data_IF_777091417916
#
_entry.id   IF_777091417916
#
_cell.length_a   1.000
_cell.length_b   1.000
_cell.length_c   1.000
_cell.angle_alpha   90.00
_cell.angle_beta   90.00
_cell.angle_gamma   90.00
#
_symmetry.space_group_name_H-M   'P 1'
#
loop_
_entity.id
_entity.type
_entity.pdbx_description
1 polymer ?
#
# COMPACT_ATOMS: atom_id res chain seq x y z
N UNK A 1 16.51 10.27 23.77
CA UNK A 1 15.37 10.98 23.98
C UNK A 1 14.40 10.34 23.85
N UNK A 2 13.88 9.85 24.90
CA UNK A 2 12.38 9.00 25.19
C UNK A 2 11.01 10.01 24.66
N UNK A 3 10.38 9.83 23.56
CA UNK A 3 9.09 10.89 22.98
C UNK A 3 7.96 10.18 24.12
N UNK A 4 8.03 9.55 24.64
CA UNK A 4 7.11 8.63 25.56
C UNK A 4 8.02 9.01 26.96
N UNK A 5 7.29 9.11 27.98
CA UNK A 5 7.92 9.00 29.42
C UNK A 5 7.91 7.58 29.94
N UNK A 6 9.67 7.20 30.51
CA UNK A 6 9.27 5.94 30.85
C UNK A 6 7.97 5.54 32.15
N UNK A 7 8.01 4.87 32.30
CA UNK A 7 6.50 4.13 32.77
C UNK A 7 4.96 4.87 32.25
N UNK A 8 5.39 4.82 31.13
CA UNK A 8 3.95 5.30 30.71
C UNK A 8 3.27 3.26 30.99
N UNK A 9 1.78 3.48 31.31
CA UNK A 9 1.19 2.39 31.60
C UNK A 9 -0.22 2.56 30.91
N UNK A 10 -0.30 2.51 29.59
CA UNK A 10 -1.18 2.72 28.95
C UNK A 10 -2.50 1.05 28.47
N UNK A 11 -3.08 0.88 29.15
CA UNK A 11 -3.86 -0.45 28.90
C UNK A 11 -4.50 -1.06 27.35
N UNK A 12 -3.42 -1.41 26.73
CA UNK A 12 -3.96 -1.26 25.06
C UNK A 12 -4.76 -2.68 25.00
N UNK A 13 -4.86 -3.72 25.94
CA UNK A 13 -5.51 -5.07 25.57
C UNK A 13 -6.81 -4.74 26.31
N UNK A 14 -6.68 -3.94 27.79
CA UNK A 14 -7.97 -4.07 28.17
C UNK A 14 -8.86 -3.13 27.27
N UNK A 15 -8.67 -2.05 25.97
CA UNK A 15 -8.95 -1.59 25.18
C UNK A 15 -9.38 -2.47 23.11
N UNK A 16 -9.06 -3.81 23.62
CA UNK A 16 -8.83 -4.65 22.43
C UNK A 16 -9.95 -4.88 21.96
N UNK A 17 -11.37 -4.74 22.55
CA UNK A 17 -12.04 -4.95 21.77
C UNK A 17 -12.98 -3.84 20.88
N UNK A 18 -11.81 -2.56 21.15
CA UNK A 18 -12.62 -1.01 20.08
C UNK A 18 -11.64 -1.59 19.26
N UNK A 19 -10.40 -2.06 18.94
CA UNK A 19 -9.14 -2.31 18.17
C UNK A 19 -9.91 -3.32 16.98
N UNK A 20 -10.56 -4.65 17.89
CA UNK A 20 -11.51 -5.62 16.72
C UNK A 20 -12.20 -4.68 15.88
N UNK A 21 -12.99 -4.08 16.87
CA UNK A 21 -14.30 -3.27 16.14
C UNK A 21 -13.63 -2.40 15.12
N UNK A 22 -13.11 -1.97 15.30
CA UNK A 22 -12.09 -0.99 14.26
C UNK A 22 -11.52 -1.97 12.84
N UNK A 23 -10.85 -3.13 13.34
CA UNK A 23 -10.59 -3.38 12.46
C UNK A 23 -11.38 -4.45 11.30
N UNK A 24 -12.58 -4.80 12.34
CA UNK A 24 -13.41 -5.47 11.51
C UNK A 24 -13.99 -4.64 10.54
N UNK A 25 -14.52 -3.24 10.85
CA UNK A 25 -15.14 -2.44 9.89
C UNK A 25 -14.03 -1.97 9.18
N UNK A 26 -12.77 -1.52 9.17
CA UNK A 26 -11.74 -1.71 8.01
C UNK A 26 -11.78 -2.80 7.17
N UNK A 27 -11.31 -3.71 7.38
CA UNK A 27 -11.62 -4.93 6.34
C UNK A 27 -13.19 -5.33 5.79
N UNK A 28 -14.55 -4.91 6.40
CA UNK A 28 -15.57 -4.87 5.46
C UNK A 28 -15.49 -3.53 4.89
N UNK A 29 -15.19 -2.21 5.06
CA UNK A 29 -15.12 -1.76 3.73
C UNK A 29 -14.18 -1.81 2.82
N UNK A 30 -12.90 -2.79 3.18
CA UNK A 30 -11.87 -3.04 2.10
C UNK A 30 -12.67 -4.08 1.16
N UNK A 31 -13.27 -5.47 2.13
CA UNK A 31 -13.84 -5.98 1.08
C UNK A 31 -14.88 -5.28 0.03
N UNK A 32 -15.95 -4.82 0.85
CA UNK A 32 -17.19 -3.59 0.10
C UNK A 32 -16.74 -3.39 -1.37
N UNK A 33 -15.51 -2.93 -1.48
CA UNK A 33 -14.83 -2.31 -2.35
C UNK A 33 -15.61 -3.08 -3.43
N UNK A 34 -15.33 -4.17 -3.86
CA UNK A 34 -15.22 -5.55 -4.48
C UNK A 34 -16.21 -5.30 -5.80
N UNK A 35 -17.83 -5.28 -4.40
CA UNK A 35 -18.76 -5.38 -5.60
C UNK A 35 -19.51 -3.83 -5.46
N UNK A 36 -18.69 -2.50 -4.84
CA UNK A 36 -19.23 -1.31 -5.19
C UNK A 36 -18.84 -0.44 -6.15
N UNK A 37 -17.67 -0.83 -6.05
CA UNK A 37 -16.65 -0.05 -7.13
C UNK A 37 -15.64 -0.94 -8.32
N UNK A 38 -16.10 -2.35 -8.07
CA UNK A 38 -15.19 -3.35 -8.62
C UNK A 38 -14.00 -3.82 -8.37
N UNK A 39 -13.12 -4.19 -9.10
CA UNK A 39 -12.30 -5.08 -8.60
C UNK A 39 -10.99 -3.74 -8.93
N UNK A 40 -9.75 -3.76 -8.03
CA UNK A 40 -8.55 -2.89 -8.55
C UNK A 40 -8.59 -2.64 -10.12
N UNK A 41 -8.25 -1.37 -10.33
CA UNK A 41 -7.94 -1.22 -11.82
C UNK A 41 -6.30 -1.61 -11.74
N UNK A 42 -6.24 -2.45 -12.63
CA UNK A 42 -4.98 -2.88 -13.05
C UNK A 42 -4.16 -1.77 -14.00
N UNK A 43 -2.98 -1.64 -13.76
CA UNK A 43 -1.74 -0.61 -14.48
C UNK A 43 -1.54 -1.36 -16.21
N UNK A 44 -1.30 -0.61 -16.51
CA UNK A 44 -0.28 -1.26 -18.29
C UNK A 44 0.32 -2.53 -18.12
N UNK A 45 1.24 -2.33 -17.06
CA UNK A 45 2.31 -3.47 -16.71
C UNK A 45 1.25 -4.76 -16.56
N UNK A 46 0.12 -4.94 -16.03
CA UNK A 46 -0.56 -6.50 -16.32
C UNK A 46 -1.79 -6.54 -17.24
N UNK A 47 -2.31 -5.32 -17.62
CA UNK A 47 -2.87 -5.46 -18.76
C UNK A 47 -2.36 -5.37 -20.43
N UNK A 48 -1.09 -4.56 -20.43
CA UNK A 48 -0.72 -4.49 -21.93
C UNK A 48 -1.34 -2.89 -21.86
N UNK A 49 -0.77 -2.79 -23.09
CA UNK A 49 -1.19 -1.28 -23.76
C UNK A 49 -0.29 -0.15 -24.02
N UNK A 50 -0.81 1.39 -24.17
CA UNK A 50 0.31 2.25 -24.37
C UNK A 50 -0.20 3.13 -23.07
N UNK A 51 0.29 3.84 -22.57
CA UNK A 51 0.24 4.99 -21.44
C UNK A 51 0.96 6.34 -22.04
N UNK A 52 0.40 7.61 -22.71
CA UNK A 52 0.62 8.91 -22.14
C UNK A 52 0.13 9.81 -21.47
N UNK A 53 1.72 10.44 -20.73
CA UNK A 53 0.98 11.13 -19.67
C UNK A 53 1.46 12.58 -20.21
N UNK A 54 0.13 14.20 -19.99
CA UNK A 54 0.45 15.23 -20.56
C UNK A 54 0.07 15.71 -19.60
N UNK A 55 0.81 17.28 -19.90
CA UNK A 55 0.87 18.47 -18.82
C UNK A 55 -0.23 19.24 -19.86
N UNK A 56 -1.31 19.80 -19.43
CA UNK A 56 -1.78 21.01 -20.34
C UNK A 56 -1.59 21.99 -19.39
N UNK A 57 -0.69 23.53 -20.50
CA UNK A 57 -0.59 24.90 -19.66
C UNK A 57 -1.92 25.39 -20.02
N UNK A 58 -2.78 24.97 -20.35
CA UNK A 58 -4.26 25.69 -19.80
C UNK A 58 -5.24 24.71 -19.42
N UNK A 59 -6.27 25.54 -18.98
CA UNK A 59 -7.18 24.45 -18.05
C UNK A 59 -8.31 23.96 -19.42
N UNK A 60 -8.57 22.48 -19.73
CA UNK A 60 -9.05 21.70 -20.39
C UNK A 60 -9.58 21.06 -19.55
N UNK A 61 -11.06 20.40 -20.21
CA UNK A 61 -11.60 19.45 -19.78
C UNK A 61 -11.54 18.47 -20.04
N UNK A 62 -11.00 17.50 -19.61
CA UNK A 62 -11.05 15.65 -19.42
C UNK A 62 -11.93 15.34 -21.24
N UNK A 63 -13.12 15.97 -21.60
CA UNK A 63 -14.05 15.85 -22.57
C UNK A 63 -13.38 16.50 -23.97
N UNK A 64 -12.57 17.40 -23.37
CA UNK A 64 -12.01 18.23 -24.39
C UNK A 64 -11.00 17.76 -24.96
N UNK A 65 -9.78 16.89 -24.30
CA UNK A 65 -9.04 15.87 -24.52
C UNK A 65 -9.49 14.34 -24.75
N UNK A 66 -10.13 14.32 -24.68
CA UNK A 66 -10.77 12.86 -25.22
C UNK A 66 -11.28 13.24 -26.75
N UNK A 67 -12.20 14.58 -26.80
CA UNK A 67 -12.76 14.68 -28.02
C UNK A 67 -11.05 14.94 -29.58
N UNK A 68 -9.99 15.48 -28.97
CA UNK A 68 -9.19 15.93 -29.24
C UNK A 68 -8.46 14.45 -30.04
N UNK A 69 -8.32 13.10 -29.23
CA UNK A 69 -7.91 12.23 -29.35
C UNK A 69 -8.20 11.17 -29.86
N UNK A 70 -9.66 11.39 -30.42
CA UNK A 70 -10.67 10.81 -31.27
C UNK A 70 -10.39 9.56 -32.35
N UNK A 71 -9.16 10.81 -33.06
CA UNK A 71 -8.54 10.09 -34.36
C UNK A 71 -7.56 9.11 -34.16
N UNK A 72 -7.01 8.71 -32.75
CA UNK A 72 -6.40 8.03 -32.36
C UNK A 72 -6.67 6.41 -31.80
N UNK A 73 -8.68 6.40 -31.69
CA UNK A 73 -9.54 5.31 -31.42
C UNK A 73 -10.32 5.54 -30.43
N UNK A 74 -11.33 4.85 -30.54
CA UNK A 74 -13.05 5.24 -29.96
C UNK A 74 -12.44 4.76 -28.57
N UNK A 75 -11.65 3.44 -28.54
CA UNK A 75 -11.28 2.97 -27.14
C UNK A 75 -10.16 3.71 -26.14
N UNK A 76 -10.27 4.97 -25.95
CA UNK A 76 -9.70 6.32 -25.40
C UNK A 76 -9.94 5.96 -24.11
N UNK A 77 -9.11 5.77 -22.98
CA UNK A 77 -9.52 6.24 -21.18
C UNK A 77 -8.51 7.16 -20.80
N UNK A 78 -9.37 8.10 -21.25
CA UNK A 78 -8.71 9.72 -20.48
C UNK A 78 -9.44 9.87 -19.21
N UNK A 79 -8.40 9.77 -18.07
CA UNK A 79 -8.12 10.21 -16.44
C UNK A 79 -7.57 11.63 -16.10
N UNK A 80 -8.03 12.71 -15.61
CA UNK A 80 -7.35 13.76 -15.13
C UNK A 80 -6.40 13.30 -13.69
N UNK A 81 -5.22 13.22 -13.42
CA UNK A 81 -5.06 13.21 -12.12
C UNK A 81 -5.11 14.56 -11.01
N UNK A 82 -5.72 13.49 -10.09
CA UNK A 82 -6.71 14.31 -9.15
C UNK A 82 -5.35 14.57 -8.15
N UNK A 83 -4.75 16.14 -8.16
CA UNK A 83 -4.02 16.38 -6.50
C UNK A 83 -3.15 17.59 -7.25
N UNK A 84 -2.94 18.23 -8.80
CA UNK A 84 -2.61 19.09 -9.04
C UNK A 84 -3.19 19.59 -10.20
N UNK A 85 -3.69 21.24 -9.86
CA UNK A 85 -4.14 22.03 -10.83
C UNK A 85 -5.31 21.61 -11.78
N UNK A 86 -5.51 20.23 -12.14
CA UNK A 86 -6.50 20.01 -13.36
C UNK A 86 -5.63 20.20 -14.33
N UNK A 87 -4.47 19.99 -14.63
CA UNK A 87 -3.88 20.55 -15.80
C UNK A 87 -2.92 19.25 -16.16
N UNK A 88 -3.02 18.11 -15.42
CA UNK A 88 -2.43 16.58 -15.81
C UNK A 88 -3.40 15.27 -16.07
N UNK A 89 -2.99 14.98 -17.42
CA UNK A 89 -3.96 13.97 -17.78
C UNK A 89 -3.19 12.47 -17.93
N UNK A 90 -3.57 11.66 -18.03
CA UNK A 90 -3.24 10.60 -18.27
C UNK A 90 -4.43 9.71 -19.66
N UNK A 91 -3.92 9.12 -20.84
CA UNK A 91 -4.65 9.32 -21.90
C UNK A 91 -3.79 7.05 -22.21
N UNK A 92 -4.94 6.26 -21.76
CA UNK A 92 -4.60 5.56 -22.37
C UNK A 92 -5.31 4.82 -23.32
N UNK A 93 -4.47 4.10 -24.05
CA UNK A 93 -5.16 3.09 -25.15
C UNK A 93 -4.83 2.04 -25.40
N UNK A 94 -5.01 1.11 -26.13
CA UNK A 94 -4.82 -0.50 -26.43
C UNK A 94 -3.66 -0.02 -26.93
N UNK A 95 -2.34 -1.04 -27.17
CA UNK A 95 -1.04 -1.48 -27.79
C UNK A 95 -1.19 -0.46 -29.20
N UNK A 96 -0.34 0.51 -29.67
CA UNK A 96 0.14 1.43 -30.43
C UNK A 96 1.07 0.31 -31.26
N UNK A 97 1.34 -0.18 -32.25
CA UNK A 97 2.50 -0.41 -33.25
C UNK A 97 3.58 0.43 -33.61
N UNK A 98 2.85 1.94 -33.15
CA UNK A 98 3.82 3.08 -33.48
C UNK A 98 4.91 3.57 -32.63
N UNK A 99 6.00 3.30 -32.83
CA UNK A 99 7.07 3.86 -31.73
C UNK A 99 6.51 5.10 -30.98
N UNK A 100 7.02 5.02 -29.43
CA UNK A 100 6.69 6.63 -28.54
C UNK A 100 6.86 7.34 -29.33
N UNK A 101 7.90 7.92 -29.74
CA UNK A 101 8.16 9.19 -30.59
C UNK A 101 6.93 9.86 -31.28
N UNK A 102 6.75 8.89 -32.09
CA UNK A 102 5.92 9.07 -32.98
C UNK A 102 4.35 8.93 -32.15
N UNK A 103 4.04 8.46 -31.82
CA UNK A 103 2.80 8.66 -31.03
C UNK A 103 2.90 10.01 -29.56
N UNK A 104 4.10 10.29 -29.71
CA UNK A 104 4.09 11.64 -28.37
C UNK A 104 3.87 12.91 -29.58
N UNK A 105 4.37 12.73 -30.91
CA UNK A 105 4.60 13.79 -31.80
C UNK A 105 2.83 13.95 -32.04
N UNK A 106 2.55 12.44 -32.14
CA UNK A 106 0.91 12.91 -32.75
C UNK A 106 -0.11 13.19 -31.57
N UNK A 107 -0.08 13.16 -30.52
CA UNK A 107 -1.18 13.33 -29.47
C UNK A 107 -1.20 14.60 -29.32
N UNK A 108 0.72 15.31 -29.14
CA UNK A 108 0.71 16.16 -28.80
C UNK A 108 0.32 17.26 -30.11
N UNK A 109 0.29 17.18 -31.14
CA UNK A 109 0.47 17.71 -32.78
C UNK A 109 -1.62 17.92 -32.45
N UNK A 110 -2.33 17.16 -31.94
CA UNK A 110 -3.78 16.82 -32.07
C UNK A 110 -4.35 17.44 -30.69
N UNK A 111 -3.38 17.49 -29.92
CA UNK A 111 -3.97 18.50 -28.58
C UNK A 111 -3.63 20.57 -28.97
N UNK A 112 -2.81 20.36 -29.31
CA UNK A 112 -2.38 21.68 -29.88
C UNK A 112 -3.07 21.92 -31.27
N UNK A 113 -3.85 21.01 -31.60
CA UNK A 113 -4.72 21.74 -32.51
C UNK A 113 -6.18 22.24 -32.38
N UNK A 114 -6.54 21.20 -30.96
CA UNK A 114 -7.98 21.64 -30.68
C UNK A 114 -7.78 22.70 -29.62
N UNK A 115 -6.48 22.96 -28.49
CA UNK A 115 -6.48 23.47 -27.42
C UNK A 115 -5.68 24.54 -27.05
N UNK A 116 -4.49 25.10 -28.77
CA UNK A 116 -4.16 25.87 -29.11
C UNK A 116 -2.31 25.72 -29.17
N UNK A 117 -1.44 25.78 -30.23
CA UNK A 117 -0.48 25.66 -29.76
C UNK A 117 0.23 26.07 -28.53
N UNK A 118 1.06 25.24 -28.01
CA UNK A 118 2.06 25.19 -26.69
C UNK A 118 1.06 24.74 -25.57
N UNK A 119 0.04 24.42 -26.29
CA UNK A 119 -1.05 24.31 -25.10
C UNK A 119 -0.58 22.66 -24.17
N UNK A 120 -0.32 21.53 -24.92
CA UNK A 120 0.23 20.55 -24.38
C UNK A 120 1.92 19.77 -24.25
N UNK A 121 2.25 19.34 -23.31
CA UNK A 121 4.03 18.83 -22.80
C UNK A 121 3.59 17.76 -22.70
N UNK A 122 4.33 16.49 -23.38
CA UNK A 122 4.63 14.92 -23.23
C UNK A 122 5.37 14.98 -22.16
N UNK A 123 4.72 14.47 -20.50
CA UNK A 123 5.76 13.88 -19.73
C UNK A 123 6.52 12.64 -19.36
N UNK A 124 5.66 11.40 -20.55
CA UNK A 124 6.15 10.12 -20.78
C UNK A 124 5.08 9.20 -21.89
N UNK A 125 5.52 8.81 -22.43
CA UNK A 125 5.03 7.30 -22.97
C UNK A 125 5.79 6.30 -22.67
N UNK A 126 4.65 5.76 -22.20
CA UNK A 126 4.76 3.74 -21.83
C UNK A 126 3.94 2.84 -22.96
N UNK A 127 4.95 1.63 -23.01
CA UNK A 127 4.50 0.82 -24.09
C UNK A 127 4.43 -0.53 -23.58
N UNK A 128 3.69 -1.28 -23.37
CA UNK A 128 3.69 -2.65 -22.73
C UNK A 128 2.96 -3.49 -23.69
N UNK A 129 3.88 -4.33 -23.91
CA UNK A 129 3.18 -5.34 -24.96
C UNK A 129 2.40 -6.86 -24.33
N UNK A 130 1.51 -7.13 -25.01
CA UNK A 130 0.55 -8.22 -24.04
C UNK A 130 1.68 -9.48 -23.51
N UNK A 131 2.38 -9.79 -24.22
CA UNK A 131 3.15 -10.86 -23.79
C UNK A 131 3.98 -10.37 -22.75
N UNK A 132 4.13 -9.49 -22.44
CA UNK A 132 5.60 -8.52 -21.59
C UNK A 132 4.35 -8.63 -20.27
N UNK A 133 2.88 -7.71 -20.45
CA UNK A 133 2.32 -7.78 -19.25
C UNK A 133 1.95 -8.83 -18.75
N UNK A 134 1.30 -10.01 -19.31
CA UNK A 134 1.43 -11.33 -19.01
C UNK A 134 2.63 -11.87 -18.30
N UNK A 135 3.57 -11.75 -18.41
CA UNK A 135 4.79 -12.19 -17.85
C UNK A 135 5.66 -11.33 -16.58
N UNK A 136 4.91 -10.06 -17.04
CA UNK A 136 4.76 -8.95 -15.55
C UNK A 136 4.18 -9.77 -14.46
N UNK A 137 2.68 -9.97 -14.60
CA UNK A 137 1.96 -10.58 -14.20
C UNK A 137 2.40 -11.64 -13.03
N UNK A 138 2.79 -12.52 -13.84
CA UNK A 138 3.11 -14.08 -13.35
C UNK A 138 4.28 -14.05 -12.49
N UNK A 139 5.40 -12.87 -12.78
CA UNK A 139 6.51 -12.34 -12.51
C UNK A 139 6.03 -11.79 -10.73
N UNK A 140 4.98 -10.78 -10.62
CA UNK A 140 4.22 -10.37 -9.68
C UNK A 140 3.93 -11.07 -8.86
N UNK A 141 2.83 -12.07 -9.22
CA UNK A 141 2.59 -13.15 -8.38
C UNK A 141 3.41 -13.75 -7.78
N UNK A 142 4.72 -14.49 -8.18
CA UNK A 142 5.49 -15.58 -8.07
C UNK A 142 6.34 -14.40 -6.67
N UNK A 143 6.87 -13.58 -7.21
CA UNK A 143 7.81 -12.78 -6.12
C UNK A 143 7.06 -12.36 -4.79
N UNK A 144 5.40 -12.13 -4.91
CA UNK A 144 4.94 -11.95 -3.31
C UNK A 144 5.10 -13.15 -2.96
N UNK A 145 4.18 -14.36 -3.70
CA UNK A 145 4.51 -16.14 -3.05
C UNK A 145 5.91 -16.34 -2.57
N UNK A 146 6.96 -15.75 -3.04
CA UNK A 146 8.47 -16.26 -2.77
C UNK A 146 8.13 -15.17 -1.45
N UNK A 147 8.14 -14.13 -1.37
CA UNK A 147 8.21 -12.89 -0.32
C UNK A 147 7.67 -13.65 0.94
N UNK A 148 5.90 -13.62 0.88
CA UNK A 148 5.47 -14.32 1.89
C UNK A 148 5.96 -15.62 2.56
N UNK A 149 6.40 -16.55 1.60
CA UNK A 149 6.83 -17.87 2.28
C UNK A 149 8.10 -17.82 3.00
N UNK A 150 9.32 -16.62 2.68
CA UNK A 150 10.55 -16.81 3.24
C UNK A 150 10.55 -15.82 4.24
N UNK A 151 9.39 -14.80 4.33
CA UNK A 151 8.52 -14.18 6.14
C UNK A 151 8.39 -15.66 6.95
N UNK A 152 7.06 -16.22 6.31
CA UNK A 152 6.62 -17.12 7.17
C UNK A 152 7.91 -17.75 7.51
N UNK A 153 9.06 -18.76 6.72
CA UNK A 153 10.01 -19.52 6.95
C UNK A 153 10.62 -18.87 8.45
N UNK A 154 11.22 -17.59 8.12
CA UNK A 154 12.23 -16.85 9.13
C UNK A 154 11.00 -16.67 10.32
N UNK A 155 9.96 -16.35 10.51
CA UNK A 155 8.79 -16.24 11.68
C UNK A 155 8.81 -17.53 12.37
N UNK A 156 8.75 -18.73 11.70
CA UNK A 156 8.88 -19.90 12.41
C UNK A 156 10.44 -20.54 12.73
N UNK A 157 11.21 -19.73 12.26
CA UNK A 157 12.56 -20.25 12.98
C UNK A 157 12.67 -19.22 14.46
N UNK A 158 12.34 -17.85 13.82
CA UNK A 158 12.23 -16.85 15.25
C UNK A 158 11.70 -16.60 16.46
N UNK A 159 10.44 -17.05 16.38
CA UNK A 159 9.30 -17.20 17.23
C UNK A 159 8.04 -18.19 17.70
N UNK A 160 7.43 -18.28 18.24
CA UNK A 160 6.38 -19.60 18.57
C UNK A 160 5.74 -19.35 17.57
N UNK A 161 5.10 -20.48 17.55
CA UNK A 161 3.85 -21.09 15.87
C UNK A 161 2.87 -19.45 16.78
N UNK A 162 2.11 -19.62 17.55
CA UNK A 162 1.04 -18.78 17.70
C UNK A 162 1.89 -17.19 17.89
N UNK A 163 3.06 -16.80 18.18
CA UNK A 163 3.58 -15.29 17.53
C UNK A 163 3.73 -15.43 16.00
N UNK A 164 4.13 -16.35 15.22
CA UNK A 164 4.45 -16.44 13.99
C UNK A 164 3.12 -16.31 13.00
N UNK A 165 2.41 -17.22 13.70
CA UNK A 165 0.55 -17.16 12.58
C UNK A 165 -0.35 -15.36 12.82
N UNK A 166 0.47 -15.16 14.24
CA UNK A 166 -0.38 -13.79 14.27
C UNK A 166 0.17 -12.50 13.87
N UNK A 167 1.48 -12.86 12.97
CA UNK A 167 2.29 -12.04 12.44
C UNK A 167 1.57 -11.77 11.13
N UNK A 168 1.47 -12.96 10.69
CA UNK A 168 1.13 -13.64 9.30
C UNK A 168 -0.22 -12.65 9.05
N UNK A 169 -1.57 -13.12 10.01
CA UNK A 169 -2.76 -12.93 9.72
C UNK A 169 -2.72 -11.24 9.88
N UNK A 170 -1.86 -10.31 10.70
CA UNK A 170 -1.59 -9.01 10.87
C UNK A 170 -1.16 -8.43 9.31
N UNK A 171 0.07 -9.55 8.20
CA UNK A 171 0.20 -9.03 7.48
C UNK A 171 -0.94 -8.92 6.27
N UNK A 172 -1.75 -10.17 6.80
CA UNK A 172 -2.47 -10.08 5.75
C UNK A 172 -3.59 -8.93 5.54
N UNK A 173 -4.37 -8.69 6.75
CA UNK A 173 -5.13 -7.38 7.29
C UNK A 173 -4.76 -5.98 7.00
N UNK A 174 -3.11 -5.90 6.89
CA UNK A 174 -2.63 -4.78 6.08
C UNK A 174 -3.09 -4.62 4.55
N UNK A 175 -2.42 -6.05 4.02
CA UNK A 175 -2.54 -5.91 2.74
C UNK A 175 -4.05 -5.70 2.28
N UNK A 176 -4.78 -6.53 3.13
CA UNK A 176 -6.42 -5.94 2.53
C UNK A 176 -7.12 -4.77 2.90
N UNK A 177 -6.22 -3.92 3.75
CA UNK A 177 -6.37 -2.71 4.07
C UNK A 177 -6.00 -1.82 2.44
N UNK A 178 -4.81 -2.03 2.38
CA UNK A 178 -4.47 -1.14 1.41
C UNK A 178 -4.87 -1.59 -0.02
N UNK A 179 -5.04 -3.02 -0.20
CA UNK A 179 -6.24 -3.24 -1.49
C UNK A 179 -7.65 -2.72 -1.67
N UNK A 180 -8.05 -2.78 -0.27
CA UNK A 180 -9.55 -1.66 -0.21
C UNK A 180 -9.10 -0.21 -0.77
N UNK A 181 -8.50 0.86 0.17
CA UNK A 181 -7.50 1.91 -0.30
C UNK A 181 -7.39 2.35 -1.99
N UNK A 182 -6.93 1.04 -2.27
CA UNK A 182 -6.57 1.62 -3.99
C UNK A 182 -7.92 0.94 -4.37
N UNK A 183 -9.12 0.08 -4.20
CA UNK A 183 -10.13 -0.20 -5.05
C UNK A 183 -11.00 1.31 -5.07
N UNK A 184 -11.14 1.62 -3.76
CA UNK A 184 -11.75 2.74 -3.15
C UNK A 184 -11.43 4.32 -4.12
N UNK A 185 -10.46 4.45 -3.81
CA UNK A 185 -9.73 5.55 -4.47
C UNK A 185 -9.76 5.56 -6.06
N UNK A 186 -10.26 4.35 -6.56
CA UNK A 186 -9.79 4.18 -8.35
C UNK A 186 -8.70 4.38 -8.59
N UNK A 187 -7.40 4.24 -7.92
CA UNK A 187 -5.88 4.42 -8.23
C UNK A 187 -5.86 3.29 -9.06
N UNK A 188 -4.63 3.02 -9.98
CA UNK A 188 -4.40 2.32 -11.03
C UNK A 188 -3.15 1.10 -10.08
N UNK A 189 -3.64 -0.06 -10.25
CA UNK A 189 -2.69 -0.94 -9.59
C UNK A 189 -1.42 -1.28 -10.23
N UNK A 190 0.24 -0.68 -10.16
CA UNK A 190 0.95 -1.27 -11.33
C UNK A 190 2.35 -2.33 -10.59
N UNK A 191 3.39 -2.10 -11.20
CA UNK A 191 4.50 -2.68 -10.10
C UNK A 191 5.59 -1.80 -9.54
N UNK A 192 5.18 -0.54 -9.61
CA UNK A 192 5.61 0.70 -8.49
C UNK A 192 5.05 0.32 -7.54
N UNK A 193 3.82 0.17 -7.33
CA UNK A 193 2.47 0.16 -6.16
C UNK A 193 3.07 -1.54 -5.28
N UNK A 194 2.90 -2.22 -6.45
CA UNK A 194 3.51 -3.64 -5.75
C UNK A 194 4.70 -3.62 -5.14
N UNK A 195 5.80 -3.00 -5.45
CA UNK A 195 6.79 -2.86 -4.51
C UNK A 195 6.19 -2.06 -3.37
N UNK A 196 6.02 -1.27 -4.09
CA UNK A 196 5.27 -0.52 -2.49
C UNK A 196 5.21 -1.53 -1.72
N UNK A 197 3.69 -1.93 -1.53
CA UNK A 197 3.07 -2.81 -1.05
C UNK A 197 4.10 -4.18 -0.52
N UNK A 198 4.99 -4.81 -1.32
CA UNK A 198 6.18 -5.53 -0.47
C UNK A 198 7.28 -4.72 0.45
N UNK A 199 7.57 -3.54 0.16
CA UNK A 199 8.17 -2.81 0.99
C UNK A 199 7.46 -2.48 2.14
N UNK A 200 6.20 -2.36 2.23
CA UNK A 200 5.89 -1.64 3.82
C UNK A 200 5.36 -3.26 4.60
N UNK A 201 4.72 -4.38 3.75
CA UNK A 201 5.19 -5.62 4.56
C UNK A 201 6.29 -6.00 5.18
N UNK A 202 7.71 -5.78 4.24
CA UNK A 202 9.10 -5.71 5.45
C UNK A 202 9.19 -4.74 6.35
N UNK A 203 8.00 -3.58 6.44
CA UNK A 203 8.46 -2.24 7.02
C UNK A 203 7.51 -2.79 8.72
N UNK A 204 6.16 -3.53 8.61
CA UNK A 204 4.89 -3.53 9.11
C UNK A 204 5.75 -4.59 9.63
N UNK A 205 6.22 -5.94 9.08
CA UNK A 205 6.95 -7.22 10.13
C UNK A 205 8.19 -6.78 10.95
N UNK A 206 8.64 -5.62 10.74
CA UNK A 206 9.82 -5.39 11.74
C UNK A 206 9.22 -4.44 13.11
N UNK A 207 8.28 -4.04 13.12
CA UNK A 207 7.32 -3.64 14.35
C UNK A 207 6.76 -4.55 15.19
N UNK A 208 6.26 -5.76 14.54
CA UNK A 208 5.84 -6.87 14.95
C UNK A 208 6.82 -8.04 15.80
N UNK A 209 7.79 -7.87 15.11
CA UNK A 209 8.86 -8.83 15.59
C UNK A 209 9.37 -7.84 16.82
N UNK A 210 9.58 -6.89 16.60
CA UNK A 210 9.97 -5.77 17.96
C UNK A 210 9.22 -6.06 19.16
N UNK A 211 7.60 -6.22 19.39
CA UNK A 211 6.98 -6.04 20.19
C UNK A 211 6.76 -7.90 20.73
N UNK A 212 6.52 -8.50 19.63
CA UNK A 212 6.79 -10.29 19.86
C UNK A 212 8.17 -10.63 20.74
N UNK A 213 8.85 -9.60 20.23
CA UNK A 213 10.88 -10.37 21.40
C UNK A 213 10.27 -9.80 22.63
N UNK A 214 9.98 -8.32 22.59
CA UNK A 214 9.92 -8.12 23.68
C UNK A 214 8.52 -8.74 24.91
N UNK A 215 7.69 -9.52 24.22
CA UNK A 215 6.45 -10.40 24.81
C UNK A 215 7.29 -11.73 25.26
N UNK A 216 8.28 -11.85 24.60
CA UNK A 216 8.87 -13.49 24.72
C UNK A 216 9.95 -12.86 26.15
N UNK A 217 10.73 -11.99 26.09
CA UNK A 217 11.51 -11.55 27.04
C UNK A 217 10.67 -10.92 28.40
N UNK A 218 9.54 -10.37 28.25
CA UNK A 218 8.80 -10.25 30.01
C UNK A 218 7.95 -11.82 30.11
N UNK A 219 8.35 -12.72 29.19
CA UNK A 219 7.14 -14.19 30.00
C UNK A 219 8.59 -15.04 30.43
N UNK A 220 9.68 -14.71 30.21
CA UNK A 220 11.07 -14.79 30.86
C UNK A 220 11.22 -14.32 32.46
N UNK A 221 11.06 -13.01 32.07
CA UNK A 221 11.07 -12.15 33.54
C UNK A 221 9.99 -12.26 34.80
N UNK A 222 8.46 -11.83 34.08
CA UNK A 222 7.43 -11.93 34.37
C UNK A 222 7.19 -13.00 35.11
N UNK A 223 7.54 -13.98 35.02
CA UNK A 223 7.10 -15.58 35.25
C UNK A 223 5.62 -15.54 36.27
N UNK A 224 5.19 -15.33 37.01
CA UNK A 224 3.85 -14.94 37.35
C UNK A 224 3.27 -13.39 37.10
N UNK A 225 3.39 -12.90 36.26
CA UNK A 225 2.62 -12.11 36.22
C UNK A 225 1.20 -12.93 35.26
N UNK A 226 0.05 -12.22 35.41
CA UNK A 226 -1.13 -12.80 34.31
C UNK A 226 -0.39 -12.00 32.68
N UNK A 227 -0.70 -13.20 31.85
CA UNK A 227 -0.37 -13.00 30.39
C UNK A 227 -0.72 -11.31 29.96
N UNK A 228 -1.86 -11.20 30.18
CA UNK A 228 -2.65 -9.59 29.84
C UNK A 228 -1.29 -8.51 30.00
N UNK A 229 -0.75 -8.49 31.23
CA UNK A 229 -0.28 -7.55 31.90
C UNK A 229 1.23 -7.67 31.01
N UNK A 230 1.83 -9.06 31.10
CA UNK A 230 3.05 -9.06 30.34
C UNK A 230 3.27 -8.59 29.20
N UNK A 231 1.95 -9.01 28.32
CA UNK A 231 2.07 -7.99 26.79
C UNK A 231 1.70 -6.62 26.57
N UNK A 232 1.07 -6.09 27.80
CA UNK A 232 0.54 -4.77 27.58
C UNK A 232 1.64 -4.05 28.21
N UNK A 233 2.68 -4.76 29.08
CA UNK A 233 4.27 -4.10 29.73
C UNK A 233 4.95 -4.08 28.10
N UNK A 234 5.03 -5.21 27.37
CA UNK A 234 5.62 -5.06 26.29
C UNK A 234 5.54 -4.25 25.26
N UNK A 235 4.00 -3.73 24.84
CA UNK A 235 3.79 -2.98 24.01
C UNK A 235 4.23 -1.48 24.58
N UNK A 236 4.01 -1.30 26.00
CA UNK A 236 4.14 -0.10 25.99
C UNK A 236 5.79 0.72 25.99
N UNK A 237 6.73 -0.68 26.61
CA UNK A 237 8.19 -1.02 26.40
C UNK A 237 8.97 -0.35 24.89
N UNK A 238 7.71 -0.86 23.87
CA UNK A 238 8.28 -0.81 22.84
C UNK A 238 7.76 0.10 21.48
N UNK A 239 6.74 0.89 22.45
CA UNK A 239 5.54 2.49 21.48
C UNK A 239 6.92 3.20 21.29
N UNK A 240 7.78 3.67 22.28
CA UNK A 240 8.25 5.10 21.71
C UNK A 240 9.11 4.31 20.38
N UNK A 241 10.09 3.16 20.39
CA UNK A 241 10.25 2.87 19.51
C UNK A 241 9.50 3.00 17.87
N UNK A 242 8.65 2.35 18.20
CA UNK A 242 7.63 1.70 16.84
C UNK A 242 7.12 3.19 16.54
N UNK A 243 6.83 3.96 17.39
CA UNK A 243 6.22 5.35 16.86
C UNK A 243 7.11 6.31 15.94
N UNK A 244 8.38 6.07 16.75
CA UNK A 244 9.87 7.04 16.22
C UNK A 244 10.00 6.78 15.21
N UNK A 245 9.87 5.43 14.73
CA UNK A 245 10.48 4.76 13.69
C UNK A 245 9.31 5.08 12.30
N UNK A 246 7.85 4.97 12.85
CA UNK A 246 7.07 4.90 11.83
C UNK A 246 6.47 6.80 11.76
N UNK A 247 6.68 7.36 12.47
CA UNK A 247 6.54 9.07 12.41
C UNK A 247 7.84 9.85 11.69
N UNK A 248 9.30 8.89 11.60
CA UNK A 248 10.11 9.06 11.09
C UNK A 248 10.03 9.15 9.61
N UNK A 249 9.42 7.96 9.37
CA UNK A 249 9.29 7.47 7.52
C UNK A 249 8.27 8.55 7.60
N UNK A 250 7.30 8.46 7.70
CA UNK A 250 5.97 8.98 7.45
C UNK A 250 6.25 10.81 7.33
N UNK A 251 7.23 10.93 7.56
CA UNK A 251 8.05 12.64 7.53
C UNK A 251 8.36 12.85 5.52
N UNK A 252 8.98 11.55 5.43
CA UNK A 252 9.91 11.14 4.15
C UNK A 252 8.80 11.28 3.34
N UNK A 253 7.76 9.83 3.65
CA UNK A 253 6.39 10.00 2.41
C UNK A 253 5.23 11.11 2.75
N UNK A 254 5.22 11.88 3.44
CA UNK A 254 4.39 13.23 3.68
C UNK A 254 5.25 14.29 2.74
N UNK A 255 6.21 14.41 2.36
CA UNK A 255 7.35 15.40 1.38
C UNK A 255 6.99 14.86 -0.01
N UNK A 256 6.91 13.80 -0.34
CA UNK A 256 6.47 13.06 -1.57
C UNK A 256 4.97 13.20 -1.85
N UNK A 257 4.13 13.17 -0.71
CA UNK A 257 2.90 13.33 -1.18
C UNK A 257 2.67 15.04 -1.52
N UNK A 258 3.42 15.69 -0.84
CA UNK A 258 2.81 17.65 -0.96
C UNK A 258 3.73 17.70 -2.25
N UNK A 259 5.08 17.25 -2.61
CA UNK A 259 5.59 17.94 -3.67
C UNK A 259 5.97 17.28 -5.15
N UNK A 260 5.60 15.61 -4.94
CA UNK A 260 4.81 14.95 -6.19
C UNK A 260 3.46 15.07 -6.90
N UNK A 261 3.23 15.43 -8.27
CA UNK A 261 1.73 14.84 -8.67
C UNK A 261 1.34 14.02 -9.58
N UNK A 262 2.80 12.88 -9.62
CA UNK A 262 2.45 11.39 -10.87
C UNK A 262 2.72 10.31 -9.98
N UNK A 263 3.29 9.28 -10.94
CA UNK A 263 3.00 8.21 -10.39
C UNK A 263 3.71 7.54 -9.09
N UNK A 264 4.76 8.76 -8.62
CA UNK A 264 5.46 8.59 -7.24
C UNK A 264 4.57 9.17 -6.46
N UNK A 265 3.51 10.01 -6.51
CA UNK A 265 2.54 9.98 -5.67
C UNK A 265 1.41 8.92 -4.87
N UNK A 266 1.34 8.18 -5.70
CA UNK A 266 0.54 6.96 -5.87
C UNK A 266 1.68 6.07 -4.80
N UNK A 267 2.79 5.98 -4.78
CA UNK A 267 3.83 5.11 -4.40
C UNK A 267 3.88 5.75 -3.22
N UNK A 268 3.73 6.69 -3.02
CA UNK A 268 3.53 7.65 -1.61
C UNK A 268 2.03 6.86 -0.84
N UNK A 269 1.35 6.96 -1.39
CA UNK A 269 -0.01 7.03 -0.76
C UNK A 269 -0.11 5.62 -0.47
N UNK A 270 0.46 4.48 -1.18
CA UNK A 270 0.99 3.22 -0.97
C UNK A 270 1.71 3.14 0.50
N UNK A 271 2.82 3.90 0.49
CA UNK A 271 3.66 3.92 1.80
C UNK A 271 2.82 4.33 2.79
N UNK A 272 2.12 5.41 2.44
CA UNK A 272 1.84 6.33 3.91
C UNK A 272 0.36 5.51 4.35
N UNK A 273 -0.64 4.51 4.02
CA UNK A 273 -1.26 3.48 3.73
C UNK A 273 -1.09 2.20 4.81
N UNK A 274 0.08 1.69 4.28
CA UNK A 274 1.15 0.57 4.34
C UNK A 274 0.99 1.31 5.90
N UNK A 275 2.20 2.15 5.74
CA UNK A 275 2.49 2.37 7.25
C UNK A 275 1.87 2.39 8.46
N UNK A 276 0.73 3.32 8.23
CA UNK A 276 0.31 3.88 9.47
C UNK A 276 -0.84 2.75 10.03
N UNK A 277 -1.29 1.87 9.09
CA UNK A 277 -2.10 0.68 9.56
C UNK A 277 -1.18 -0.46 10.15
N UNK A 278 -0.36 -0.98 9.43
CA UNK A 278 0.75 -1.57 10.03
C UNK A 278 1.51 -1.18 11.49
N UNK A 279 1.56 0.21 11.99
CA UNK A 279 1.69 0.50 13.19
C UNK A 279 0.62 0.43 13.65
N UNK A 280 -0.82 0.60 13.37
CA UNK A 280 -1.73 0.08 14.03
C UNK A 280 -1.86 -1.32 14.51
N UNK A 281 -1.84 -2.02 13.32
CA UNK A 281 -1.91 -3.63 13.54
C UNK A 281 -0.68 -4.67 14.52
N UNK A 282 0.44 -3.75 14.36
CA UNK A 282 1.28 -3.96 15.41
C UNK A 282 1.19 -3.85 16.86
N UNK A 283 0.88 -2.74 17.01
CA UNK A 283 0.47 -2.25 18.25
C UNK A 283 -1.10 -2.64 19.31
N UNK A 284 -2.01 -2.63 18.09
CA UNK A 284 -3.29 -3.30 18.59
C UNK A 284 -3.54 -4.74 18.30
N UNK A 285 -3.00 -4.88 17.12
CA UNK A 285 -3.85 -6.64 16.65
C UNK A 285 -2.96 -7.51 16.56
N UNK A 286 -1.89 -7.43 16.67
CA UNK A 286 -0.77 -8.69 17.05
C UNK A 286 -0.90 -9.44 17.82
N UNK A 287 -0.33 -8.71 19.24
CA UNK A 287 -0.46 -8.65 20.77
C UNK A 287 -2.09 -9.34 21.05
N UNK A 288 -3.24 -9.01 21.17
CA UNK A 288 -4.24 -9.36 21.05
C UNK A 288 -4.71 -11.05 20.69
N UNK A 289 -4.06 -11.22 19.56
CA UNK A 289 -4.35 -12.30 18.24
C UNK A 289 -3.40 -13.55 19.07
N UNK A 290 -2.51 -13.12 19.27
CA UNK A 290 -0.91 -14.20 19.87
C UNK A 290 -1.88 -14.27 21.29
N UNK A 291 -2.64 -13.77 21.98
CA UNK A 291 -3.24 -14.03 23.59
C UNK A 291 -4.44 -14.80 23.32
N UNK A 292 -5.14 -14.52 22.64
CA UNK A 292 -6.30 -15.88 21.64
C UNK A 292 -5.99 -16.82 21.09
N UNK A 293 -4.69 -16.75 20.35
CA UNK A 293 -4.58 -17.88 19.58
C UNK A 293 -3.79 -18.95 20.54
N UNK A 294 -3.11 -18.63 21.59
CA UNK A 294 -2.59 -19.36 23.01
C UNK A 294 -3.34 -20.26 23.64
N UNK A 295 -4.69 -18.73 23.97
CA UNK A 295 -5.59 -19.80 24.59
C UNK A 295 -6.36 -21.26 23.79
N UNK A 296 -6.33 -20.71 22.50
CA UNK A 296 -6.97 -22.24 21.49
C UNK A 296 -5.97 -23.40 21.19
N UNK A 297 -4.64 -22.28 20.98
CA UNK A 297 -3.32 -23.68 20.56
C UNK A 297 -2.41 -23.46 21.77
N UNK A 298 -2.30 -23.86 22.77
CA UNK A 298 -1.62 -23.68 24.18
C UNK A 298 -0.12 -24.60 23.74
N UNK A 299 0.88 -23.86 23.23
CA UNK A 299 2.12 -23.97 22.97
C UNK A 299 3.05 -24.02 24.37
N UNK A 300 4.02 -25.40 24.24
CA UNK A 300 4.90 -25.09 25.57
C UNK A 300 5.92 -23.61 25.37
N UNK A 301 5.47 -23.36 26.42
CA UNK A 301 6.61 -22.10 26.29
C UNK A 301 7.93 -22.77 27.51
N UNK A 302 9.02 -23.29 26.62
CA UNK A 302 9.94 -23.82 27.37
C UNK A 302 10.53 -22.54 28.11
#
# INVERSE_FOLDING_TARGET
MDLIKPNTSINFLGNRYYAYAFTTIMIILSLASIPIMGYMKLGIDFTGGTVVQVKLNKPAHTEQVREALKPLGENLAVQEFTGASGDEFVIRMEQSEESAEKLSQQVKNLLENKIGKGSAEIRGVEVVGPKVGTDLQESAIWATVIALILLLIYMAFRFTFTMGLAAVVCLLHDLCILYGFFAWTGKEFNLTILAAMLTVVGYDINDTIVVCDRIRDNLKVMKKAPLIKVFNAAINQTLSRTLLTSVGTLLAVAAFLVFETNVLKDFAWALLVGIVFGTYSSIFVASPLVLELDRILPVRRG
#
